data_IF_044944175121
#
_entry.id   IF_044944175121
#
_cell.length_a   1.000
_cell.length_b   1.000
_cell.length_c   1.000
_cell.angle_alpha   90.00
_cell.angle_beta   90.00
_cell.angle_gamma   90.00
#
_symmetry.space_group_name_H-M   'P 1'
#
loop_
_entity.id
_entity.type
_entity.pdbx_description
1 polymer ?
#
# COMPACT_ATOMS: atom_id res chain seq x y z
N UNK A 1 -10.43 -14.47 -14.85
CA UNK A 1 -10.70 -13.18 -14.07
C UNK A 1 -9.66 -12.45 -13.66
N UNK A 2 -9.78 -10.76 -14.15
CA UNK A 2 -8.80 -10.09 -14.55
C UNK A 2 -8.83 -9.07 -13.02
N UNK A 3 -7.81 -8.98 -12.08
CA UNK A 3 -7.88 -8.21 -11.15
C UNK A 3 -7.53 -6.98 -11.38
N UNK A 4 -8.57 -6.20 -10.49
CA UNK A 4 -8.05 -4.62 -10.67
C UNK A 4 -7.74 -4.00 -9.31
N UNK A 5 -6.49 -3.21 -9.78
CA UNK A 5 -5.94 -2.44 -8.52
C UNK A 5 -6.10 -1.18 -8.60
N UNK A 6 -6.18 -0.23 -7.43
CA UNK A 6 -5.69 1.17 -6.76
C UNK A 6 -4.27 0.71 -6.58
N UNK A 7 -3.91 2.10 -6.63
CA UNK A 7 -2.42 2.24 -5.80
C UNK A 7 -2.26 3.64 -5.43
N UNK A 8 -2.25 3.72 -3.98
CA UNK A 8 -1.90 4.85 -3.30
C UNK A 8 -0.65 5.35 -2.51
N UNK A 9 -0.22 5.83 -3.51
CA UNK A 9 1.35 6.37 -2.36
C UNK A 9 1.42 7.52 -1.76
N UNK A 10 1.69 7.39 -0.45
CA UNK A 10 1.32 8.32 1.26
C UNK A 10 2.83 8.92 0.96
N UNK A 11 3.22 10.32 1.00
CA UNK A 11 4.50 10.51 0.67
C UNK A 11 4.15 11.83 0.51
N UNK A 12 4.37 12.82 2.08
CA UNK A 12 4.57 14.03 1.98
C UNK A 12 4.91 14.94 0.88
N UNK A 13 6.52 14.68 0.69
CA UNK A 13 7.33 15.33 -0.23
C UNK A 13 6.72 15.02 -1.66
N UNK A 14 6.37 13.67 -1.80
CA UNK A 14 5.94 13.36 -3.51
C UNK A 14 4.07 14.50 -3.54
N UNK A 15 3.63 14.74 -2.50
CA UNK A 15 2.47 15.24 -2.86
C UNK A 15 2.55 16.67 -3.04
N UNK A 16 3.91 17.42 -2.67
CA UNK A 16 4.25 18.66 -2.41
C UNK A 16 4.87 18.70 -3.67
N UNK A 17 5.22 17.65 -5.09
CA UNK A 17 6.02 17.93 -6.12
C UNK A 17 7.82 17.96 -5.79
N UNK A 18 7.91 17.85 -4.03
CA UNK A 18 9.55 17.88 -4.49
C UNK A 18 10.28 16.83 -4.64
N UNK A 19 9.64 15.72 -4.92
CA UNK A 19 10.30 14.35 -5.59
C UNK A 19 9.18 13.82 -6.29
N UNK A 20 9.60 12.91 -7.31
CA UNK A 20 8.60 12.18 -8.17
C UNK A 20 8.26 11.00 -6.82
N UNK A 21 7.11 10.39 -7.52
CA UNK A 21 6.77 9.17 -7.23
C UNK A 21 7.22 7.90 -7.55
N UNK A 22 8.12 7.16 -7.42
CA UNK A 22 8.72 5.88 -8.09
C UNK A 22 8.02 5.03 -8.16
N UNK A 23 7.43 4.31 -6.69
CA UNK A 23 7.07 3.21 -6.25
C UNK A 23 5.39 2.81 -6.55
N UNK A 24 4.98 4.23 -7.10
CA UNK A 24 3.63 4.16 -7.31
C UNK A 24 3.80 3.45 -9.02
N UNK A 25 4.54 3.97 -9.97
CA UNK A 25 5.05 3.15 -11.21
C UNK A 25 5.68 2.13 -11.20
N UNK A 26 6.40 1.83 -10.25
CA UNK A 26 6.88 0.56 -10.41
C UNK A 26 5.86 -0.44 -9.88
N UNK A 27 5.00 -0.30 -8.59
CA UNK A 27 3.74 -1.39 -8.62
C UNK A 27 3.10 -1.35 -9.95
N UNK A 28 2.41 -0.35 -10.74
CA UNK A 28 1.50 -0.56 -11.96
C UNK A 28 2.88 -1.51 -13.03
N UNK A 29 3.28 -1.14 -13.05
CA UNK A 29 4.52 -1.94 -13.72
C UNK A 29 4.59 -3.34 -13.53
N UNK A 30 4.63 -3.71 -12.70
CA UNK A 30 4.49 -4.90 -11.82
C UNK A 30 3.30 -5.68 -12.21
N UNK A 31 2.30 -5.09 -11.69
CA UNK A 31 0.71 -5.29 -11.88
C UNK A 31 0.60 -5.72 -13.48
N UNK A 32 0.89 -4.49 -14.59
CA UNK A 32 0.57 -5.04 -15.30
C UNK A 32 1.38 -6.50 -16.28
N UNK A 33 2.49 -6.48 -16.04
CA UNK A 33 2.76 -7.47 -16.06
C UNK A 33 2.67 -8.51 -15.64
N UNK A 34 2.09 -9.06 -15.02
CA UNK A 34 1.32 -10.31 -14.45
C UNK A 34 -0.20 -10.02 -15.38
N UNK A 35 -0.34 -9.36 -16.08
CA UNK A 35 -1.80 -9.29 -17.01
C UNK A 35 -2.87 -8.65 -16.47
N UNK A 36 -2.48 -8.32 -14.88
CA UNK A 36 -3.99 -7.33 -14.34
C UNK A 36 -3.80 -6.11 -14.43
N UNK A 37 -5.02 -5.44 -14.10
CA UNK A 37 -5.15 -3.89 -14.22
C UNK A 37 -5.02 -2.75 -13.19
N UNK A 38 -4.40 -1.80 -13.60
CA UNK A 38 -4.74 -0.73 -12.51
C UNK A 38 -5.61 0.16 -13.05
N UNK A 39 -6.71 0.62 -12.07
CA UNK A 39 -7.46 1.53 -12.38
C UNK A 39 -7.54 3.07 -12.38
N UNK A 40 -6.76 3.25 -10.68
CA UNK A 40 -6.16 4.42 -10.38
C UNK A 40 -5.37 4.22 -9.76
N UNK A 41 -4.97 5.36 -9.67
CA UNK A 41 -3.21 5.50 -9.34
C UNK A 41 -3.43 7.34 -8.44
N UNK A 42 -2.68 7.67 -7.26
CA UNK A 42 -2.52 8.36 -6.75
C UNK A 42 -1.58 8.96 -5.71
N UNK A 43 -1.36 10.30 -5.28
CA UNK A 43 -0.15 10.56 -4.33
C UNK A 43 -0.81 11.37 -3.64
N UNK A 44 -0.93 10.88 -2.02
CA UNK A 44 -1.20 11.76 -0.95
C UNK A 44 -0.30 12.00 0.11
N UNK A 45 -0.41 13.13 1.09
CA UNK A 45 0.45 13.61 2.17
C UNK A 45 -0.40 12.24 3.21
N UNK A 46 1.55 12.55 3.82
CA UNK A 46 0.89 11.52 5.46
C UNK A 46 0.41 12.15 6.37
N UNK A 47 -1.09 12.16 5.85
CA UNK A 47 -1.93 12.18 6.41
C UNK A 47 -3.36 11.81 7.01
N UNK A 48 -3.41 11.31 8.35
CA UNK A 48 -4.84 10.34 8.68
C UNK A 48 -5.35 10.02 7.78
N UNK A 49 -6.23 11.74 7.91
CA UNK A 49 -7.32 11.65 7.46
C UNK A 49 -7.74 11.57 5.97
N UNK A 50 -7.18 12.70 5.50
CA UNK A 50 -6.86 12.24 3.73
C UNK A 50 -6.55 10.35 3.28
N UNK A 51 -5.75 10.14 4.03
CA UNK A 51 -5.35 8.61 3.96
C UNK A 51 -7.13 7.77 4.22
N UNK A 52 -7.74 8.15 5.08
CA UNK A 52 -8.38 7.18 5.34
C UNK A 52 -9.78 6.99 4.47
N UNK A 53 -9.93 8.47 4.25
CA UNK A 53 -11.01 8.88 3.37
C UNK A 53 -11.06 8.96 1.71
N UNK A 54 -9.55 8.87 1.24
CA UNK A 54 -9.16 8.04 0.07
C UNK A 54 -9.82 6.64 -0.16
N UNK A 55 -8.72 5.70 0.90
CA UNK A 55 -9.19 4.50 1.03
C UNK A 55 -10.48 4.19 0.84
N UNK A 56 -11.61 4.52 1.88
CA UNK A 56 -12.96 4.39 1.71
C UNK A 56 -13.65 4.53 0.30
N UNK A 57 -13.32 5.60 0.14
CA UNK A 57 -13.84 6.44 -1.19
C UNK A 57 -13.59 5.00 -2.73
N UNK A 58 -12.15 5.25 -2.37
CA UNK A 58 -11.79 3.81 -3.34
C UNK A 58 -12.06 2.12 -3.29
N UNK A 59 -12.67 1.62 -1.60
CA UNK A 59 -13.17 0.96 -1.83
C UNK A 59 -14.96 0.59 -2.19
N UNK A 60 -15.28 1.89 -1.76
CA UNK A 60 -16.60 1.46 -2.63
C UNK A 60 -17.41 2.59 -3.35
N UNK A 61 -16.50 2.48 -4.42
CA UNK A 61 -16.58 2.61 -6.31
C UNK A 61 -17.20 1.28 -6.50
N UNK A 62 -17.06 0.08 -5.87
CA UNK A 62 -17.07 -1.04 -6.33
C UNK A 62 -16.29 -1.63 -8.25
N UNK A 63 -15.42 -0.81 -8.36
CA UNK A 63 -14.13 -1.17 -9.55
C UNK A 63 -12.90 -1.94 -9.12
N UNK A 64 -12.46 -1.72 -7.66
CA UNK A 64 -11.13 -2.08 -7.40
C UNK A 64 -11.72 -3.71 -6.59
N UNK A 65 -10.75 -4.39 -6.41
CA UNK A 65 -10.43 -5.77 -6.24
C UNK A 65 -9.41 -5.85 -4.88
N UNK A 66 -8.41 -4.79 -5.28
CA UNK A 66 -7.04 -4.69 -4.28
C UNK A 66 -6.76 -3.41 -4.44
N UNK A 67 -6.85 -2.84 -3.09
CA UNK A 67 -6.12 -1.67 -3.13
C UNK A 67 -4.27 -1.57 -2.52
N UNK A 68 -3.17 -1.15 -2.88
CA UNK A 68 -1.98 -1.30 -2.58
C UNK A 68 -2.18 0.79 -2.28
N UNK A 69 -1.48 0.29 -0.85
CA UNK A 69 -0.85 1.63 -0.20
C UNK A 69 0.86 1.66 -0.81
N UNK A 70 1.63 2.51 -0.61
CA UNK A 70 3.41 2.49 -0.47
C UNK A 70 3.75 3.77 0.22
N UNK A 71 4.17 3.35 1.15
CA UNK A 71 4.43 4.71 1.84
C UNK A 71 4.12 5.02 3.17
N UNK A 72 4.27 5.61 4.48
CA UNK A 72 3.84 6.03 5.48
C UNK A 72 3.92 4.82 6.46
N UNK A 73 4.40 3.37 6.15
CA UNK A 73 4.92 2.41 7.43
C UNK A 73 6.05 2.11 8.05
N UNK A 74 6.41 3.50 8.09
CA UNK A 74 7.77 3.07 9.23
C UNK A 74 7.67 3.90 10.51
N UNK A 75 8.85 3.97 11.14
CA UNK A 75 8.27 4.75 12.58
C UNK A 75 8.22 6.45 12.61
N UNK A 76 8.28 7.07 11.41
CA UNK A 76 8.58 8.48 11.70
C UNK A 76 6.96 8.57 11.60
N UNK A 77 7.31 10.12 13.23
CA UNK A 77 5.82 10.35 13.41
C UNK A 77 4.68 10.86 11.99
N UNK A 78 5.23 10.83 11.02
CA UNK A 78 4.54 11.37 9.68
C UNK A 78 3.83 9.87 9.47
N UNK A 79 4.37 8.93 9.61
CA UNK A 79 4.33 7.25 9.01
C UNK A 79 2.76 6.68 10.11
N UNK A 80 1.75 7.38 8.71
CA UNK A 80 0.36 7.23 9.60
C UNK A 80 -0.28 6.14 8.72
N UNK A 81 -0.14 5.10 7.40
CA UNK A 81 -0.73 4.48 6.58
C UNK A 81 -1.52 3.34 7.47
N UNK A 82 -0.69 2.28 8.33
CA UNK A 82 -0.92 1.63 8.91
C UNK A 82 -2.33 2.41 9.86
N UNK A 83 -2.39 2.96 10.43
CA UNK A 83 -3.68 3.53 11.22
C UNK A 83 -4.52 3.77 10.87
N UNK A 84 -4.39 4.17 9.09
CA UNK A 84 -5.59 4.94 8.44
C UNK A 84 -6.23 3.64 7.74
N UNK A 85 -5.47 2.44 7.40
CA UNK A 85 -6.17 1.08 7.44
C UNK A 85 -6.41 0.73 8.04
N UNK A 86 -6.29 0.10 9.17
CA UNK A 86 -6.63 -0.19 10.39
C UNK A 86 -7.87 0.29 11.12
N UNK A 87 -8.24 1.74 10.43
CA UNK A 87 -9.52 2.51 11.00
C UNK A 87 -10.41 1.64 10.13
N UNK A 88 -10.60 1.32 9.00
CA UNK A 88 -11.77 1.48 8.36
C UNK A 88 -11.83 -0.17 7.53
N UNK A 89 -10.62 -1.00 7.88
CA UNK A 89 -11.00 -2.64 7.32
C UNK A 89 -12.05 -3.36 8.21
N UNK A 90 -12.80 -4.14 7.78
CA UNK A 90 -13.70 -5.19 8.04
C UNK A 90 -12.95 -6.18 8.96
N UNK A 91 -12.13 -6.58 8.42
CA UNK A 91 -11.61 -7.76 8.64
C UNK A 91 -10.05 -7.63 8.97
N UNK A 92 -9.29 -8.20 9.49
CA UNK A 92 -7.48 -8.34 9.43
C UNK A 92 -7.26 -9.35 8.52
N UNK A 93 -5.89 -9.15 7.74
CA UNK A 93 -5.45 -10.28 7.36
C UNK A 93 -3.64 -10.52 7.60
N UNK A 94 -3.46 -9.95 8.93
CA UNK A 94 -2.32 -10.21 9.57
C UNK A 94 -1.23 -10.89 8.50
N UNK A 95 -1.67 -12.89 8.22
CA UNK A 95 -0.47 -13.62 7.14
C UNK A 95 -0.13 -12.48 5.73
N UNK A 96 -0.87 -11.72 5.37
CA UNK A 96 0.13 -10.60 4.27
C UNK A 96 1.38 -10.22 5.05
N UNK A 97 1.14 -9.40 5.87
CA UNK A 97 1.79 -8.61 6.95
C UNK A 97 2.98 -9.75 7.44
N UNK A 98 2.85 -10.66 8.18
CA UNK A 98 3.73 -11.49 8.90
C UNK A 98 4.52 -12.25 7.29
N UNK A 99 4.19 -12.51 6.59
CA UNK A 99 4.95 -13.00 5.37
C UNK A 99 5.50 -12.21 4.32
N UNK A 100 5.12 -10.54 4.27
CA UNK A 100 5.95 -9.89 4.26
C UNK A 100 7.12 -9.27 4.80
N UNK A 101 7.03 -9.63 6.00
CA UNK A 101 7.98 -9.35 6.88
C UNK A 101 9.23 -10.18 7.10
N UNK A 102 8.90 -11.23 6.65
CA UNK A 102 9.03 -12.67 7.21
C UNK A 102 10.39 -12.60 5.59
N UNK A 103 9.75 -12.77 4.38
CA UNK A 103 10.77 -12.23 3.86
C UNK A 103 11.77 -11.35 3.63
N UNK A 104 11.26 -10.10 4.04
CA UNK A 104 12.16 -8.86 4.28
C UNK A 104 13.20 -9.26 5.31
N UNK A 105 12.80 -10.00 6.25
CA UNK A 105 14.17 -10.03 7.31
C UNK A 105 14.83 -10.99 6.77
N UNK A 106 15.12 -12.05 5.75
CA UNK A 106 15.85 -12.69 5.04
C UNK A 106 17.00 -11.63 4.38
N UNK A 107 16.54 -11.03 3.64
CA UNK A 107 17.26 -9.31 3.03
C UNK A 107 17.83 -8.65 4.50
N UNK A 108 17.61 -7.84 5.29
CA UNK A 108 17.78 -6.93 6.06
C UNK A 108 16.93 -6.88 7.71
N UNK A 109 18.13 -6.83 8.29
CA UNK A 109 17.16 -6.67 9.90
C UNK A 109 16.08 -5.58 9.73
N UNK A 110 16.04 -4.76 9.93
CA UNK A 110 15.22 -3.25 9.77
C UNK A 110 14.12 -3.90 9.03
N UNK A 111 13.57 -5.04 8.78
CA UNK A 111 12.36 -5.18 8.51
C UNK A 111 11.53 -5.56 9.12
N UNK A 112 11.99 -5.69 10.79
CA UNK A 112 10.59 -6.00 11.74
C UNK A 112 10.30 -4.17 12.16
N UNK A 113 10.98 -3.39 11.53
CA UNK A 113 10.27 -2.07 11.93
C UNK A 113 9.12 -1.45 11.00
N UNK A 114 8.94 -2.44 9.46
CA UNK A 114 8.15 -2.38 8.93
C UNK A 114 6.25 -2.24 9.88
N UNK A 115 5.40 -1.59 10.34
CA UNK A 115 4.25 -1.60 10.70
C UNK A 115 3.11 -1.59 9.98
N UNK A 116 3.73 -1.96 8.08
CA UNK A 116 2.49 -3.00 7.67
C UNK A 116 1.52 -3.44 8.25
N UNK A 117 0.14 -3.16 7.65
CA UNK A 117 -1.10 -4.25 7.72
C UNK A 117 -1.60 -4.75 6.77
N UNK A 118 -2.48 -5.46 6.55
CA UNK A 118 -3.08 -6.16 5.25
C UNK A 118 -4.50 -5.98 6.24
N UNK A 119 -5.71 -5.71 5.48
CA UNK A 119 -6.97 -6.34 6.03
C UNK A 119 -8.19 -6.22 4.82
N UNK A 120 -9.48 -6.32 5.27
CA UNK A 120 -10.25 -6.49 3.96
C UNK A 120 -11.41 -5.82 4.41
N UNK A 121 -11.47 -4.46 3.07
CA UNK A 121 -13.11 -3.68 3.43
C UNK A 121 -14.33 -4.27 2.62
N UNK A 122 -15.40 -4.35 2.67
CA UNK A 122 -16.43 -5.07 1.94
C UNK A 122 -15.53 -6.10 1.26
N UNK A 123 -15.60 -5.65 0.24
CA UNK A 123 -14.67 -7.25 -1.29
C UNK A 123 -13.33 -6.71 -1.25
N UNK A 124 -13.06 -5.41 -0.73
CA UNK A 124 -11.31 -4.95 -1.33
C UNK A 124 -10.82 -5.15 -0.56
N UNK A 125 -9.21 -5.77 -0.47
CA UNK A 125 -8.13 -5.69 -0.09
C UNK A 125 -7.76 -5.11 -0.21
N UNK A 126 -6.78 -4.56 1.42
CA UNK A 126 -6.29 -3.58 1.49
C UNK A 126 -4.44 -4.16 1.74
N UNK A 127 -3.52 -3.79 1.28
CA UNK A 127 -2.45 -3.94 1.11
C UNK A 127 -1.13 -2.74 1.75
N UNK A 128 -0.44 -2.76 2.80
CA UNK A 128 0.14 -1.69 2.64
C UNK A 128 1.81 -2.17 2.68
N UNK A 129 2.30 -1.43 1.64
CA UNK A 129 3.57 -1.88 1.15
C UNK A 129 4.57 -0.75 1.51
N UNK A 130 5.90 -0.86 1.47
CA UNK A 130 7.20 0.00 2.17
C UNK A 130 7.18 0.97 0.67
N UNK A 131 7.64 2.23 1.47
CA UNK A 131 8.10 3.08 0.92
C UNK A 131 8.83 3.31 -0.33
N UNK A 132 9.77 2.71 -0.63
CA UNK A 132 10.60 2.78 -1.70
C UNK A 132 10.53 1.86 -2.82
N UNK A 133 10.46 1.89 -3.90
CA UNK A 133 10.17 1.31 -5.19
C UNK A 133 10.59 -0.22 -4.88
N UNK A 134 11.85 -0.64 -4.86
CA UNK A 134 12.17 -1.62 -4.33
C UNK A 134 11.60 -3.01 -3.81
N UNK A 135 11.35 -2.45 -2.17
CA UNK A 135 10.78 -2.71 -1.29
C UNK A 135 9.33 -3.48 -1.71
N UNK A 136 8.73 -2.04 -1.89
CA UNK A 136 7.15 -2.08 -2.68
C UNK A 136 6.93 -3.26 -3.37
N UNK A 137 7.95 -3.18 -4.54
CA UNK A 137 7.68 -4.57 -5.48
C UNK A 137 8.12 -5.91 -4.66
N UNK A 138 8.80 -6.25 -3.76
CA UNK A 138 9.98 -7.01 -3.49
C UNK A 138 8.42 -7.90 -2.48
N UNK A 139 7.64 -6.42 -2.50
CA UNK A 139 6.79 -7.03 -0.96
C UNK A 139 5.77 -7.72 -1.29
N UNK A 140 4.88 -6.84 -2.65
CA UNK A 140 3.82 -7.59 -3.47
C UNK A 140 4.31 -8.85 -4.20
N UNK A 141 5.28 -9.16 -4.65
CA UNK A 141 5.95 -10.57 -4.97
C UNK A 141 5.83 -11.53 -4.04
N UNK A 142 6.24 -11.70 -3.04
CA UNK A 142 5.70 -12.52 -1.43
C UNK A 142 4.22 -12.20 -1.60
N UNK A 143 3.12 -11.76 -1.66
CA UNK A 143 1.79 -12.04 -1.17
C UNK A 143 0.65 -11.41 -2.16
#
# INVERSE_FOLDING_TARGET
MTLRFGILTASDRSARGERPDLSGPALAELIASQGWEVLCQAVVPDDLTVLRETLIAWAERGDLDIILTTGGTGFAPRDVTPEATLAIVDRLAPGLAEAMRAASLQVTPHAMLSRAVAGIRGQVLMINLPGSPKAAVENLQVV
#
